data_IF_910070404263
#
_entry.id   IF_910070404263
#
_cell.length_a   1.000
_cell.length_b   1.000
_cell.length_c   1.000
_cell.angle_alpha   90.00
_cell.angle_beta   90.00
_cell.angle_gamma   90.00
#
_symmetry.space_group_name_H-M   'P 1'
#
loop_
_entity.id
_entity.type
_entity.pdbx_description
1 polymer ?
#
# COMPACT_ATOMS: atom_id res chain seq x y z
N UNK A 1 -22.69 -2.27 2.82
CA UNK A 1 -22.57 -3.01 1.37
C UNK A 1 -21.32 -4.03 0.64
N UNK A 2 -21.92 -4.76 0.68
CA UNK A 2 -20.58 -5.84 0.78
C UNK A 2 -20.36 -6.30 -0.66
N UNK A 3 -19.08 -5.81 -1.25
CA UNK A 3 -18.62 -5.94 -2.33
C UNK A 3 -17.56 -7.03 -2.67
N UNK A 4 -17.57 -7.73 -3.42
CA UNK A 4 -16.25 -8.88 -3.50
C UNK A 4 -14.79 -8.58 -3.97
N UNK A 5 -13.87 -8.99 -3.74
CA UNK A 5 -12.21 -8.72 -3.66
C UNK A 5 -12.33 -8.32 -5.21
N UNK A 6 -12.23 -9.32 -6.03
CA UNK A 6 -12.48 -8.83 -7.66
C UNK A 6 -13.64 -8.44 -8.03
N UNK A 7 -14.41 -7.99 -7.96
CA UNK A 7 -15.33 -6.68 -8.30
C UNK A 7 -15.49 -5.50 -7.55
N UNK A 8 -14.46 -4.90 -7.00
CA UNK A 8 -14.13 -3.96 -6.56
C UNK A 8 -13.98 -3.01 -7.43
N UNK A 9 -12.37 -2.68 -8.27
CA UNK A 9 -12.16 -2.15 -9.20
C UNK A 9 -13.11 -1.59 -10.25
N UNK A 10 -13.43 -2.53 -10.65
CA UNK A 10 -14.47 -2.17 -12.02
C UNK A 10 -15.82 -1.81 -10.80
N UNK A 11 -16.29 -1.80 -9.73
CA UNK A 11 -17.70 -1.46 -8.80
C UNK A 11 -16.90 0.28 -8.63
N UNK A 12 -15.86 0.37 -8.41
CA UNK A 12 -15.60 2.17 -7.76
C UNK A 12 -15.28 2.95 -9.65
N UNK A 13 -14.55 2.22 -10.49
CA UNK A 13 -14.15 2.54 -11.50
C UNK A 13 -16.38 3.24 -12.54
N UNK A 14 -16.56 1.97 -12.13
CA UNK A 14 -18.47 2.69 -12.80
C UNK A 14 -19.49 3.68 -12.40
N UNK A 15 -19.07 4.20 -10.78
CA UNK A 15 -19.45 4.88 -9.98
C UNK A 15 -18.78 6.28 -9.59
N UNK A 16 -17.63 6.65 -9.44
CA UNK A 16 -16.88 7.61 -9.60
C UNK A 16 -15.88 7.92 -10.60
N UNK A 17 -15.49 9.35 -10.57
CA UNK A 17 -14.98 10.23 -10.97
C UNK A 17 -13.75 11.21 -10.37
N UNK A 18 -13.51 10.87 -8.89
CA UNK A 18 -12.75 11.84 -8.16
C UNK A 18 -12.49 10.93 -7.04
N UNK A 19 -11.48 10.87 -5.87
CA UNK A 19 -11.04 10.46 -4.94
C UNK A 19 -12.35 11.14 -3.78
N UNK A 20 -12.68 11.78 -4.03
CA UNK A 20 -14.04 12.84 -3.03
C UNK A 20 -15.21 11.55 -2.76
N UNK A 21 -15.41 11.11 -4.51
CA UNK A 21 -16.71 10.35 -4.62
C UNK A 21 -16.22 8.95 -4.01
N UNK A 22 -15.16 8.66 -4.49
CA UNK A 22 -14.59 7.22 -3.72
C UNK A 22 -14.64 7.16 -2.28
N UNK A 23 -14.66 7.97 -1.42
CA UNK A 23 -14.78 8.29 -0.24
C UNK A 23 -15.44 7.84 0.17
N UNK A 24 -16.62 8.69 -0.15
CA UNK A 24 -18.03 8.99 0.11
C UNK A 24 -18.49 7.72 0.41
N UNK A 25 -18.34 6.73 -1.41
CA UNK A 25 -18.97 5.83 -1.89
C UNK A 25 -18.61 4.21 -0.95
N UNK A 26 -17.28 4.32 -0.34
CA UNK A 26 -16.21 3.21 0.54
C UNK A 26 -16.50 2.78 1.82
N UNK A 27 -17.34 4.67 2.07
CA UNK A 27 -17.06 5.03 3.84
C UNK A 27 -17.79 3.93 4.46
N UNK A 28 -19.28 2.99 3.54
CA UNK A 28 -19.78 2.14 4.29
C UNK A 28 -19.80 0.43 3.77
N UNK A 29 -18.45 0.45 3.02
CA UNK A 29 -18.27 -0.64 2.13
C UNK A 29 -17.77 -1.63 3.27
N UNK A 30 -18.11 -2.76 2.74
CA UNK A 30 -17.41 -4.17 3.45
C UNK A 30 -16.78 -4.66 2.21
N UNK A 31 -15.71 -5.57 1.86
CA UNK A 31 -14.59 -6.62 1.22
C UNK A 31 -14.67 -7.15 1.24
N UNK A 32 -15.92 -8.42 1.20
CA UNK A 32 -16.11 -9.85 1.11
C UNK A 32 -14.71 -10.41 0.53
N UNK A 33 -14.01 -11.49 1.23
CA UNK A 33 -13.49 -12.51 0.81
C UNK A 33 -13.74 -14.16 -0.14
N UNK A 34 -14.72 -13.58 -0.94
CA UNK A 34 -14.87 -14.53 -2.11
C UNK A 34 -13.98 -14.57 -3.04
N UNK A 35 -13.79 -15.92 -3.13
CA UNK A 35 -13.09 -16.48 -4.06
C UNK A 35 -13.78 -16.47 -5.86
N UNK A 36 -13.16 -15.91 -6.83
CA UNK A 36 -13.44 -15.79 -8.27
C UNK A 36 -13.96 -16.88 -8.62
N UNK A 37 -13.34 -18.18 -8.52
CA UNK A 37 -13.35 -19.42 -9.16
C UNK A 37 -12.96 -20.47 -8.38
N UNK A 38 -13.26 -21.85 -7.57
CA UNK A 38 -12.79 -22.50 -7.27
C UNK A 38 -11.15 -22.97 -7.23
N UNK A 39 -10.79 -22.54 -8.07
CA UNK A 39 -8.96 -22.50 -8.84
C UNK A 39 -8.53 -21.36 -8.48
N UNK A 40 -9.32 -20.07 -8.46
CA UNK A 40 -8.36 -19.25 -8.01
C UNK A 40 -9.26 -18.78 -6.34
N UNK A 41 -8.80 -18.75 -5.64
CA UNK A 41 -8.46 -18.35 -4.33
C UNK A 41 -8.70 -17.13 -4.04
N UNK A 42 -9.19 -16.30 -3.39
CA UNK A 42 -9.41 -14.80 -2.69
C UNK A 42 -8.26 -14.77 -2.63
N UNK A 43 -7.36 -13.60 -2.91
CA UNK A 43 -6.33 -12.67 -2.90
C UNK A 43 -6.24 -11.88 -1.72
N UNK A 44 -5.62 -11.83 -0.52
CA UNK A 44 -5.22 -10.40 0.44
C UNK A 44 -4.89 -9.47 -0.51
N UNK A 45 -5.73 -8.87 -1.04
CA UNK A 45 -5.51 -7.62 -1.59
C UNK A 45 -5.43 -6.32 -1.11
N UNK A 46 -4.41 -5.01 -1.53
CA UNK A 46 -4.71 -3.81 -1.40
C UNK A 46 -4.98 -2.96 -2.94
N UNK A 47 -5.45 -1.69 -2.25
CA UNK A 47 -5.71 -1.06 -3.67
C UNK A 47 -4.95 0.52 -3.54
N UNK A 48 -4.55 1.07 -4.20
CA UNK A 48 -4.15 2.55 -4.96
C UNK A 48 -5.06 3.03 -5.29
N UNK A 49 -5.81 4.33 -5.23
CA UNK A 49 -6.89 4.79 -5.71
C UNK A 49 -6.28 6.27 -5.95
N UNK A 50 -5.71 6.78 -7.51
CA UNK A 50 -5.30 7.97 -7.59
C UNK A 50 -6.17 8.76 -8.04
N UNK A 51 -6.59 10.28 -7.78
CA UNK A 51 -6.88 11.30 -8.98
C UNK A 51 -5.31 12.15 -9.34
N UNK A 52 -6.06 13.36 -10.09
CA UNK A 52 -4.89 14.77 -9.72
C UNK A 52 -4.93 15.02 -8.83
N UNK A 53 -5.54 15.43 -7.28
CA UNK A 53 -5.12 15.31 -6.08
C UNK A 53 -4.17 14.94 -5.82
N UNK A 54 -4.57 13.50 -5.57
CA UNK A 54 -3.47 12.71 -4.82
C UNK A 54 -3.94 11.04 -4.91
N UNK A 55 -3.67 10.56 -3.60
CA UNK A 55 -3.81 9.01 -3.89
C UNK A 55 -4.61 8.51 -2.67
N UNK A 56 -4.87 7.42 -2.31
CA UNK A 56 -5.40 7.01 -1.18
C UNK A 56 -5.55 4.97 -1.26
N UNK A 57 -4.71 4.45 0.20
CA UNK A 57 -4.63 3.35 0.47
C UNK A 57 -6.09 2.75 0.37
N UNK A 58 -6.17 1.78 0.18
CA UNK A 58 -7.62 1.02 0.51
C UNK A 58 -6.25 -0.39 0.86
N UNK A 59 -7.35 -0.76 2.20
CA UNK A 59 -6.64 -2.22 2.84
C UNK A 59 -7.85 -2.87 3.27
N UNK A 60 -8.33 -4.32 3.02
CA UNK A 60 -8.82 -5.28 3.76
C UNK A 60 -8.56 -6.05 4.39
N UNK A 61 -8.31 -5.44 6.06
CA UNK A 61 -8.04 -6.32 6.78
C UNK A 61 -8.85 -7.12 8.02
N UNK A 62 -8.64 -7.66 8.73
CA UNK A 62 -9.31 -8.84 9.48
C UNK A 62 -10.33 -7.99 10.37
N UNK A 63 -10.11 -6.73 10.98
CA UNK A 63 -10.77 -6.08 11.60
C UNK A 63 -11.70 -5.35 11.11
N UNK A 64 -12.08 -5.25 9.55
CA UNK A 64 -12.55 -4.05 8.69
C UNK A 64 -11.85 -3.77 7.21
N UNK A 65 -12.34 -2.50 6.39
CA UNK A 65 -11.67 -1.91 5.99
C UNK A 65 -10.77 -0.31 5.92
N UNK A 66 -10.14 -0.24 5.87
CA UNK A 66 -8.72 0.58 6.56
C UNK A 66 -8.36 1.39 4.92
N UNK A 67 -8.77 2.79 5.57
CA UNK A 67 -8.56 3.74 3.93
C UNK A 67 -7.56 4.30 4.98
N UNK A 68 -6.54 4.55 4.11
CA UNK A 68 -5.35 5.69 4.16
C UNK A 68 -4.66 6.79 3.33
N UNK A 69 -5.05 8.21 3.90
CA UNK A 69 -4.52 9.19 2.79
C UNK A 69 -2.75 8.49 2.48
N UNK A 70 -2.49 8.46 1.10
CA UNK A 70 -1.18 7.92 0.79
C UNK A 70 -0.21 9.13 0.44
N UNK A 71 0.27 10.03 0.75
CA UNK A 71 1.03 11.10 0.05
C UNK A 71 2.45 10.69 -0.66
N UNK A 72 2.91 9.66 -0.55
CA UNK A 72 3.86 9.04 -1.35
C UNK A 72 3.46 8.67 -2.50
N UNK A 73 2.53 7.55 -2.94
CA UNK A 73 1.52 7.55 -4.16
C UNK A 73 2.50 6.46 -4.18
N UNK A 74 2.68 5.65 -3.66
CA UNK A 74 3.14 4.34 -3.65
C UNK A 74 2.34 3.02 -2.91
N UNK A 75 2.68 2.27 -3.12
CA UNK A 75 1.89 1.01 -2.76
C UNK A 75 2.61 -0.07 -2.77
N UNK A 76 3.06 -0.93 -1.50
CA UNK A 76 3.52 -2.43 -1.74
C UNK A 76 2.66 -3.90 -0.99
N UNK A 77 2.60 -4.51 -1.39
CA UNK A 77 1.94 -5.68 -1.11
C UNK A 77 1.58 -6.02 0.34
N UNK A 78 2.97 -5.93 1.08
CA UNK A 78 3.36 -6.14 2.46
C UNK A 78 4.52 -4.93 3.05
N UNK A 79 4.78 -4.54 4.09
CA UNK A 79 3.52 -4.72 5.37
C UNK A 79 2.12 -3.83 5.17
N UNK A 80 1.33 -3.92 6.17
CA UNK A 80 0.38 -2.94 5.74
C UNK A 80 0.47 -1.26 5.83
N UNK A 81 0.13 -0.57 5.02
CA UNK A 81 0.41 1.03 4.66
C UNK A 81 1.03 1.43 5.80
N UNK A 82 0.66 1.28 6.96
CA UNK A 82 0.98 2.29 7.89
C UNK A 82 2.32 1.71 8.72
N UNK A 83 2.59 0.40 8.87
CA UNK A 83 4.06 -0.40 8.72
C UNK A 83 4.95 0.55 7.81
N UNK A 84 4.81 0.06 6.14
CA UNK A 84 5.39 0.89 5.45
C UNK A 84 5.67 2.34 5.18
N UNK A 85 4.64 2.53 6.06
CA UNK A 85 5.38 4.60 6.13
C UNK A 85 6.16 4.22 7.26
N UNK A 86 5.77 3.64 8.04
CA UNK A 86 7.02 3.87 9.17
C UNK A 86 8.13 3.70 9.20
N UNK A 87 8.67 2.04 7.96
CA UNK A 87 9.46 2.05 8.13
C UNK A 87 10.12 2.77 6.44
N UNK A 88 9.36 3.66 5.59
CA UNK A 88 9.80 4.78 5.28
C UNK A 88 11.08 5.88 5.49
N UNK A 89 11.13 5.84 6.68
CA UNK A 89 12.11 6.68 7.51
C UNK A 89 13.44 6.09 7.69
N UNK A 90 13.80 4.35 7.14
CA UNK A 90 14.89 3.82 7.22
C UNK A 90 15.34 4.20 5.55
N UNK A 91 15.10 5.26 4.97
CA UNK A 91 15.22 5.43 3.47
C UNK A 91 15.79 6.46 3.19
N UNK A 92 15.73 7.38 4.49
CA UNK A 92 15.78 8.84 4.61
C UNK A 92 17.20 9.01 3.94
N UNK A 93 18.23 8.70 4.40
CA UNK A 93 19.80 8.80 4.09
C UNK A 93 20.20 7.75 2.97
N UNK A 94 19.23 7.40 2.47
CA UNK A 94 19.59 6.41 1.19
C UNK A 94 20.76 7.10 -0.11
N UNK A 95 21.87 6.65 -0.08
CA UNK A 95 22.62 7.74 -1.16
C UNK A 95 23.38 6.37 -1.67
N UNK A 96 24.29 6.58 -3.09
CA UNK A 96 24.96 5.16 -3.88
C UNK A 96 25.57 4.87 -2.91
N UNK A 97 27.20 5.84 -1.62
CA UNK A 97 27.64 5.80 -1.32
C UNK A 97 27.32 4.79 0.49
N UNK A 98 28.43 3.56 -0.01
CA UNK A 98 28.79 2.75 1.30
C UNK A 98 28.69 3.98 2.48
N UNK A 99 27.76 3.83 3.97
CA UNK A 99 27.57 4.86 5.20
C UNK A 99 29.24 4.25 6.14
N UNK A 100 29.61 5.27 6.34
CA UNK A 100 30.28 4.57 7.62
C UNK A 100 30.26 3.85 8.65
N UNK A 101 31.08 2.72 9.47
CA UNK A 101 30.14 2.04 10.26
C UNK A 101 30.60 2.96 11.70
N UNK A 102 29.91 3.17 11.94
CA UNK A 102 29.55 3.95 13.46
C UNK A 102 29.52 3.17 14.26
N UNK A 103 28.82 1.93 14.50
CA UNK A 103 28.70 0.79 15.27
C UNK A 103 29.98 0.20 16.31
N UNK A 104 30.89 -0.09 15.68
CA UNK A 104 31.90 -1.07 16.00
C UNK A 104 33.21 -1.43 14.86
N UNK A 105 34.04 -1.28 15.39
CA UNK A 105 35.00 -1.49 14.32
C UNK A 105 35.75 -3.10 14.61
N UNK A 106 34.58 -4.04 15.11
CA UNK A 106 34.94 -5.24 14.88
C UNK A 106 34.25 -6.04 14.43
N UNK A 107 33.75 -5.47 13.12
CA UNK A 107 32.30 -6.08 12.51
C UNK A 107 32.75 -5.13 11.32
N UNK A 108 32.70 -5.46 10.14
CA UNK A 108 32.40 -4.99 8.56
C UNK A 108 30.64 -5.12 8.59
N UNK A 109 30.21 -4.04 9.08
CA UNK A 109 29.18 -3.65 8.45
C UNK A 109 28.91 -3.01 7.09
N UNK A 110 28.05 -4.00 6.30
CA UNK A 110 27.63 -3.58 4.66
C UNK A 110 26.39 -2.74 4.73
N UNK A 111 26.30 -1.52 4.08
CA UNK A 111 24.35 -1.61 3.83
C UNK A 111 24.24 -2.33 3.00
N UNK A 112 23.07 -3.18 2.81
CA UNK A 112 22.45 -3.64 2.31
C UNK A 112 21.55 -3.67 1.19
N UNK A 113 21.07 -1.97 1.32
CA UNK A 113 20.42 -1.11 0.63
C UNK A 113 21.08 0.00 0.03
N UNK A 114 21.57 -0.04 -1.19
CA UNK A 114 22.13 1.27 -1.53
C UNK A 114 21.54 1.44 -2.87
N UNK A 115 21.26 2.59 -3.29
CA UNK A 115 20.79 3.28 -4.39
C UNK A 115 21.54 3.37 -5.62
N UNK A 116 21.48 2.91 -6.30
CA UNK A 116 21.84 2.66 -7.74
C UNK A 116 21.57 4.29 -8.81
N UNK A 117 22.40 4.73 -8.28
CA UNK A 117 21.68 6.12 -9.42
C UNK A 117 22.82 5.58 -10.74
N UNK A 118 21.79 5.87 -11.74
CA UNK A 118 21.73 6.38 -13.37
C UNK A 118 22.75 7.36 -13.96
#
# INVERSE_FOLDING_TARGET
KNVASFEFIPWVLAQCATLDEVRELIADLNIVDTPFSENLPSGMLHWIISDKRGSITVESMKDGLHIHENPVGVLTNNPPFEQQMFMLNNYMGLSPKQPENHFTDKLDLICTVVAWGH
#
